data_IF_023099452234
#
_entry.id   IF_023099452234
#
_cell.length_a   1.000
_cell.length_b   1.000
_cell.length_c   1.000
_cell.angle_alpha   90.00
_cell.angle_beta   90.00
_cell.angle_gamma   90.00
#
_symmetry.space_group_name_H-M   'P 1'
#
loop_
_entity.id
_entity.type
_entity.pdbx_description
1 polymer ?
#
# COMPACT_ATOMS: atom_id res chain seq x y z
N UNK A 1 -6.65 29.49 3.78
CA UNK A 1 -5.96 28.87 5.26
C UNK A 1 -5.72 27.04 4.62
N UNK A 2 -4.34 27.33 3.74
CA UNK A 2 -3.71 26.15 3.19
C UNK A 2 -3.47 25.47 3.80
N UNK A 3 -3.11 24.74 4.36
CA UNK A 3 -2.97 23.37 5.18
C UNK A 3 -2.50 22.62 4.02
N UNK A 4 -1.45 22.18 3.80
CA UNK A 4 -0.71 21.31 3.22
C UNK A 4 0.27 21.07 4.38
N UNK A 5 -0.14 19.84 4.96
CA UNK A 5 0.35 19.21 6.25
C UNK A 5 1.28 18.00 5.33
N UNK A 6 2.54 18.40 5.31
CA UNK A 6 3.44 17.49 4.43
C UNK A 6 3.78 16.62 5.41
N UNK A 7 3.33 15.35 5.37
CA UNK A 7 3.72 14.05 6.13
C UNK A 7 4.78 14.00 5.35
N UNK A 8 6.05 14.09 7.06
CA UNK A 8 7.68 13.95 6.34
C UNK A 8 7.89 12.53 6.17
N UNK A 9 7.93 11.73 5.28
CA UNK A 9 8.28 10.30 4.73
C UNK A 9 9.86 10.57 4.69
N UNK A 10 10.27 10.73 5.36
CA UNK A 10 11.67 10.44 5.30
C UNK A 10 12.22 8.66 6.02
N UNK A 11 12.58 8.05 4.80
CA UNK A 11 12.33 6.56 5.08
C UNK A 11 13.35 6.03 3.82
N UNK A 12 14.61 5.78 3.94
CA UNK A 12 15.68 4.49 3.75
C UNK A 12 15.59 4.31 2.33
N UNK A 13 16.15 5.49 1.50
CA UNK A 13 16.26 4.77 0.15
C UNK A 13 17.95 5.06 -0.02
N UNK A 14 17.68 3.33 0.77
CA UNK A 14 19.20 2.51 0.85
C UNK A 14 19.22 2.45 -0.99
N UNK A 15 19.60 3.26 -1.91
CA UNK A 15 20.23 3.13 -3.24
C UNK A 15 19.64 2.48 -4.04
N UNK A 16 18.18 1.91 -4.01
CA UNK A 16 17.06 1.61 -5.22
C UNK A 16 16.66 3.22 -5.66
N UNK A 17 16.92 3.46 -6.98
CA UNK A 17 16.57 4.65 -7.32
C UNK A 17 14.44 4.56 -7.15
N UNK A 18 14.05 5.30 -6.98
CA UNK A 18 12.49 5.90 -6.66
C UNK A 18 11.66 4.97 -7.99
N UNK A 19 12.54 5.21 -8.99
CA UNK A 19 11.92 4.88 -10.21
C UNK A 19 11.74 3.28 -10.61
N UNK A 20 12.14 2.42 -9.46
CA UNK A 20 12.35 0.70 -9.46
C UNK A 20 11.38 0.48 -8.87
N UNK A 21 10.65 1.17 -7.52
CA UNK A 21 10.17 0.60 -6.60
C UNK A 21 8.33 0.43 -7.27
N UNK A 22 8.47 -0.50 -7.65
CA UNK A 22 7.31 -1.31 -7.74
C UNK A 22 5.97 -1.22 -6.90
N UNK A 23 4.83 -0.55 -6.93
CA UNK A 23 4.14 -0.71 -6.06
C UNK A 23 2.86 -2.13 -6.89
N UNK A 24 2.40 -3.31 -5.98
CA UNK A 24 1.39 -4.70 -6.23
C UNK A 24 0.20 -3.79 -6.65
N UNK A 25 -0.06 -3.15 -5.52
CA UNK A 25 -1.84 -2.71 -5.31
C UNK A 25 -2.26 -1.80 -6.47
N UNK A 26 -1.27 -0.96 -6.40
CA UNK A 26 -1.70 -0.23 -7.98
C UNK A 26 -0.97 0.07 -9.61
N UNK A 27 0.03 -0.52 -9.38
CA UNK A 27 1.07 -1.10 -10.24
C UNK A 27 1.51 0.30 -10.68
N UNK A 28 1.51 1.22 -9.66
CA UNK A 28 2.63 2.19 -9.80
C UNK A 28 4.05 2.34 -9.50
N UNK A 29 4.51 3.11 -10.12
CA UNK A 29 6.42 3.61 -9.01
C UNK A 29 6.48 4.43 -8.51
N UNK A 30 7.27 4.41 -7.83
CA UNK A 30 8.01 5.15 -6.77
C UNK A 30 7.80 5.26 -5.18
N UNK A 31 7.04 4.27 -5.07
CA UNK A 31 6.14 3.99 -3.69
C UNK A 31 6.15 2.56 -3.48
N UNK A 32 6.23 2.00 -2.12
CA UNK A 32 6.08 0.60 -1.58
C UNK A 32 4.06 0.43 -1.44
N UNK A 33 3.83 -0.90 -1.82
CA UNK A 33 2.06 -0.84 -1.82
C UNK A 33 2.04 -0.54 -0.34
N UNK A 34 2.62 -0.59 0.83
CA UNK A 34 2.37 -0.13 2.23
C UNK A 34 1.80 1.40 2.51
N UNK A 35 2.59 2.37 1.40
CA UNK A 35 2.50 3.71 0.95
C UNK A 35 1.21 4.08 0.20
N UNK A 36 0.81 2.84 -0.13
CA UNK A 36 0.09 3.67 -1.77
C UNK A 36 -1.21 3.84 -1.37
N UNK A 37 -1.71 5.08 -1.67
CA UNK A 37 -2.72 6.21 -1.05
C UNK A 37 -3.47 5.90 -2.28
N UNK A 38 -3.43 5.13 -3.59
CA UNK A 38 -4.25 5.11 -4.06
C UNK A 38 -5.06 4.29 -3.40
N UNK A 39 -6.88 4.52 -3.88
CA UNK A 39 -7.69 2.90 -3.34
C UNK A 39 -7.05 1.76 -3.65
N UNK A 40 -6.76 0.84 -2.50
CA UNK A 40 -6.60 -0.74 -2.47
C UNK A 40 -7.55 -1.01 -3.99
N UNK A 41 -6.72 -2.12 -4.47
CA UNK A 41 -7.69 -2.84 -6.00
C UNK A 41 -8.95 -3.00 -4.66
N UNK A 42 -10.14 -3.08 -5.33
CA UNK A 42 -11.29 -3.80 -4.83
C UNK A 42 -11.25 -4.95 -4.28
N UNK A 43 -11.08 -5.22 -3.08
CA UNK A 43 -10.86 -6.71 -2.91
C UNK A 43 -11.57 -7.42 -3.16
N UNK A 44 -11.77 -8.59 -4.18
CA UNK A 44 -12.97 -9.24 -4.69
C UNK A 44 -13.57 -9.49 -3.44
N UNK A 45 -14.93 -9.84 -3.99
CA UNK A 45 -15.88 -10.99 -2.33
C UNK A 45 -14.86 -11.60 -1.64
N UNK A 46 -14.32 -12.64 -2.86
CA UNK A 46 -13.90 -13.81 -2.49
C UNK A 46 -12.60 -13.60 -1.95
N UNK A 47 -11.88 -12.74 -2.23
CA UNK A 47 -10.37 -12.48 -1.21
C UNK A 47 -11.06 -11.76 0.29
N UNK A 48 -11.61 -10.87 0.45
CA UNK A 48 -12.20 -10.76 1.81
C UNK A 48 -13.10 -12.30 2.16
N UNK A 49 -14.07 -12.82 2.04
CA UNK A 49 -14.35 -13.59 2.49
C UNK A 49 -13.31 -15.17 3.11
N UNK A 50 -12.56 -14.93 2.23
CA UNK A 50 -10.88 -15.71 2.67
C UNK A 50 -10.62 -15.22 3.44
N UNK A 51 -10.09 -14.15 3.75
CA UNK A 51 -9.16 -13.41 4.99
C UNK A 51 -10.33 -13.21 6.06
N UNK A 52 -11.54 -13.26 5.96
CA UNK A 52 -12.23 -13.80 7.09
C UNK A 52 -12.73 -15.01 7.64
N UNK A 53 -12.37 -15.81 6.56
CA UNK A 53 -12.30 -17.35 7.50
C UNK A 53 -10.91 -17.79 7.83
N UNK A 54 -9.88 -17.19 7.53
CA UNK A 54 -8.49 -17.45 7.79
C UNK A 54 -8.57 -16.60 9.64
N UNK A 55 -9.00 -15.60 10.20
CA UNK A 55 -9.53 -15.09 10.67
C UNK A 55 -10.14 -15.67 12.12
N UNK A 56 -11.03 -16.63 11.38
CA UNK A 56 -12.39 -17.25 12.12
C UNK A 56 -11.34 -18.49 12.64
N UNK A 57 -10.01 -19.18 11.98
CA UNK A 57 -9.51 -20.26 12.16
C UNK A 57 -8.41 -20.34 13.16
N UNK A 58 -7.83 -18.82 13.53
CA UNK A 58 -6.81 -18.53 14.30
C UNK A 58 -7.42 -18.46 16.01
N UNK A 59 -8.70 -19.25 16.06
CA UNK A 59 -9.00 -19.14 17.52
C UNK A 59 -9.29 -20.57 17.63
#
# INVERSE_FOLDING_TARGET
NGNLVAARAEGNAAGKNANQIRCYNCKGLGHYARNCTAKPRRMDAAYLQTQLLIAQKEE
#
